data_IF_877957068931
#
_entry.id   IF_877957068931
#
_cell.length_a   1.000
_cell.length_b   1.000
_cell.length_c   1.000
_cell.angle_alpha   90.00
_cell.angle_beta   90.00
_cell.angle_gamma   90.00
#
_symmetry.space_group_name_H-M   'P 1'
#
loop_
_entity.id
_entity.type
_entity.pdbx_description
1 polymer ?
#
# COMPACT_ATOMS: atom_id res chain seq x y z
N UNK A 1 -5.86 3.43 -14.58
CA UNK A 1 -4.47 3.64 -14.07
C UNK A 1 -3.78 2.29 -15.18
N UNK A 2 -3.05 2.70 -16.12
CA UNK A 2 -2.30 1.63 -17.09
C UNK A 2 -0.91 0.82 -16.40
N UNK A 3 -1.50 -0.13 -15.04
CA UNK A 3 -0.83 -1.19 -14.33
C UNK A 3 0.28 -1.50 -15.56
N UNK A 4 0.27 -1.44 -16.85
CA UNK A 4 1.65 -1.44 -17.63
C UNK A 4 2.57 -0.38 -17.52
N UNK A 5 2.31 0.86 -16.86
CA UNK A 5 3.51 1.26 -16.63
C UNK A 5 4.10 1.21 -15.26
N UNK A 6 4.09 0.52 -14.11
CA UNK A 6 4.70 0.07 -13.12
C UNK A 6 5.68 -1.09 -13.20
N UNK A 7 5.67 -1.60 -14.55
CA UNK A 7 6.60 -2.36 -14.73
C UNK A 7 8.26 -1.56 -15.32
N UNK A 8 7.85 -0.03 -15.85
CA UNK A 8 8.96 0.32 -15.95
C UNK A 8 9.75 1.19 -14.72
N UNK A 9 9.35 1.03 -13.38
CA UNK A 9 10.45 1.23 -12.37
C UNK A 9 11.41 0.75 -12.73
N UNK A 10 10.80 -0.79 -12.50
CA UNK A 10 12.49 -1.80 -12.08
C UNK A 10 12.47 -2.57 -13.28
N UNK A 11 11.58 -3.22 -13.79
CA UNK A 11 11.57 -4.37 -14.46
C UNK A 11 12.09 -3.87 -15.49
N UNK A 12 11.28 -2.81 -16.80
CA UNK A 12 11.85 -1.98 -18.01
C UNK A 12 11.98 -0.81 -18.07
N UNK A 13 13.21 -0.37 -17.12
CA UNK A 13 13.26 1.25 -17.43
C UNK A 13 13.02 2.16 -18.43
N UNK A 14 12.21 2.98 -19.03
CA UNK A 14 12.47 4.07 -20.05
C UNK A 14 13.98 4.00 -20.46
N UNK A 15 14.28 4.53 -21.60
CA UNK A 15 15.88 4.82 -22.35
C UNK A 15 16.30 5.98 -21.13
N UNK A 16 17.81 6.06 -21.18
CA UNK A 16 18.16 7.00 -19.77
C UNK A 16 17.82 6.72 -18.43
N UNK A 17 16.90 6.11 -17.99
CA UNK A 17 16.42 5.84 -16.39
C UNK A 17 17.38 4.78 -15.97
N UNK A 18 17.41 4.73 -14.85
CA UNK A 18 18.16 3.67 -13.62
C UNK A 18 16.70 3.19 -13.60
N UNK A 19 16.67 1.68 -12.77
CA UNK A 19 15.90 1.04 -12.11
C UNK A 19 15.24 1.86 -10.93
N UNK A 20 14.04 2.23 -10.31
CA UNK A 20 13.58 2.57 -9.57
C UNK A 20 12.79 1.30 -8.20
N UNK A 21 12.47 1.68 -7.03
CA UNK A 21 11.89 1.03 -6.62
C UNK A 21 10.55 1.73 -5.61
N UNK A 22 9.39 1.66 -5.56
CA UNK A 22 8.79 2.63 -4.56
C UNK A 22 7.63 1.50 -3.98
N UNK A 23 7.34 2.30 -2.66
CA UNK A 23 6.09 1.85 -1.90
C UNK A 23 5.11 2.29 -1.99
N UNK A 24 3.80 1.51 -1.89
CA UNK A 24 2.85 2.03 -2.33
C UNK A 24 2.05 2.25 -0.85
N UNK A 25 1.38 3.24 -0.23
CA UNK A 25 0.79 2.83 0.60
C UNK A 25 -0.86 3.19 1.20
N UNK A 26 -1.24 2.56 -0.08
CA UNK A 26 -2.94 2.57 0.11
C UNK A 26 -3.82 2.90 1.75
N UNK A 27 -4.59 3.20 1.34
CA UNK A 27 -6.10 3.32 2.60
C UNK A 27 -7.27 2.74 2.44
N UNK A 28 -7.48 1.67 3.00
CA UNK A 28 -8.82 0.85 3.53
C UNK A 28 -9.92 1.89 3.39
N UNK A 29 -10.82 1.66 2.03
CA UNK A 29 -11.70 2.23 1.84
C UNK A 29 -11.62 3.90 1.34
N UNK A 30 -10.10 3.91 0.92
CA UNK A 30 -9.87 5.07 -0.34
C UNK A 30 -11.18 5.44 -1.00
N UNK A 31 -11.69 6.58 -1.55
CA UNK A 31 -12.80 6.84 -2.37
C UNK A 31 -12.50 7.61 -3.02
N UNK A 32 -11.07 8.22 -3.13
CA UNK A 32 -9.98 9.51 -4.40
C UNK A 32 -9.28 8.03 -4.74
N UNK A 33 -8.68 7.22 -4.33
CA UNK A 33 -8.28 6.29 -5.20
C UNK A 33 -8.63 4.75 -4.79
N UNK A 34 -8.72 4.23 -5.14
CA UNK A 34 -9.48 2.48 -4.69
C UNK A 34 -8.56 1.21 -4.90
N UNK A 35 -8.50 0.86 -3.35
CA UNK A 35 -7.03 -0.02 -3.06
C UNK A 35 -6.86 -1.18 -4.29
N UNK A 36 -7.94 -1.21 -4.89
CA UNK A 36 -7.71 -2.65 -5.89
C UNK A 36 -6.94 -2.25 -7.08
N UNK A 37 -6.66 -1.31 -7.13
CA UNK A 37 -5.64 -0.41 -8.28
C UNK A 37 -4.28 -1.24 -7.50
N UNK A 38 -3.67 -1.49 -6.34
CA UNK A 38 -2.65 -1.75 -5.76
C UNK A 38 -2.90 -3.63 -6.15
N UNK A 39 -4.04 -3.93 -5.50
CA UNK A 39 -3.76 -5.54 -5.44
C UNK A 39 -3.64 -6.49 -7.03
N UNK A 40 -4.52 -5.24 -8.12
CA UNK A 40 -3.95 -5.64 -9.49
C UNK A 40 -2.21 -5.65 -9.83
N UNK A 41 -2.06 -4.28 -9.87
CA UNK A 41 -0.19 -4.19 -9.01
C UNK A 41 0.36 -5.68 -8.66
N UNK A 42 -0.09 -5.75 -7.43
CA UNK A 42 0.51 -7.31 -6.98
C UNK A 42 0.33 -8.42 -7.24
N UNK A 43 -1.11 -8.75 -8.44
CA UNK A 43 -0.81 -9.60 -9.07
C UNK A 43 -0.06 -9.65 -10.52
N UNK A 44 0.21 -8.48 -11.24
CA UNK A 44 0.88 -7.91 -12.05
C UNK A 44 2.22 -8.46 -12.47
N UNK A 45 2.95 -9.06 -11.23
CA UNK A 45 4.15 -9.65 -12.09
C UNK A 45 5.06 -7.98 -12.29
N UNK A 46 4.66 -7.28 -11.74
CA UNK A 46 5.73 -5.61 -12.14
C UNK A 46 6.42 -5.37 -11.07
N UNK A 47 6.50 -6.50 -10.00
CA UNK A 47 8.04 -6.17 -9.00
C UNK A 47 7.56 -5.70 -7.97
N UNK A 48 6.24 -5.25 -7.14
CA UNK A 48 5.73 -4.96 -6.12
C UNK A 48 5.29 -5.96 -5.37
N UNK A 49 5.82 -6.69 -4.28
CA UNK A 49 6.01 -6.87 -3.06
C UNK A 49 4.49 -6.62 -2.22
N UNK A 50 3.07 -7.54 -2.03
CA UNK A 50 2.07 -7.31 -0.94
C UNK A 50 2.81 -7.80 0.27
N UNK A 51 3.26 -6.66 1.30
CA UNK A 51 3.53 -7.07 2.52
C UNK A 51 2.20 -7.58 3.66
N UNK A 52 2.90 -8.45 4.44
CA UNK A 52 1.95 -9.40 5.04
C UNK A 52 1.15 -8.29 5.78
N UNK A 53 0.57 -8.65 6.85
CA UNK A 53 -0.79 -8.09 7.89
C UNK A 53 -1.46 -7.18 6.73
N UNK A 54 -1.80 -7.31 5.48
CA UNK A 54 -2.22 -6.72 4.83
C UNK A 54 -4.11 -5.82 5.12
N UNK A 55 -4.69 -6.72 5.05
CA UNK A 55 -6.26 -6.32 6.48
C UNK A 55 -6.45 -7.70 6.64
N UNK A 56 -6.86 -7.62 7.78
CA UNK A 56 -7.96 -8.37 8.62
C UNK A 56 -9.26 -9.25 8.34
N UNK A 57 -9.80 -8.66 7.41
CA UNK A 57 -10.86 -8.87 6.68
C UNK A 57 -11.25 -9.48 5.01
N UNK A 58 -9.56 -9.15 4.42
CA UNK A 58 -9.49 -9.15 2.84
C UNK A 58 -8.29 -9.48 3.17
N UNK A 59 -8.29 -10.78 2.05
CA UNK A 59 -6.95 -11.30 1.43
C UNK A 59 -6.96 -10.93 0.46
N UNK A 60 -5.72 -10.69 -0.22
CA UNK A 60 -5.48 -10.38 -1.89
C UNK A 60 -5.15 -11.86 -2.77
N UNK A 61 -6.67 -12.05 -3.10
CA UNK A 61 -6.55 -13.65 -3.80
C UNK A 61 -4.80 -14.28 -5.34
N UNK A 62 -4.56 -14.88 -5.19
CA UNK A 62 -3.62 -15.50 -5.57
C UNK A 62 -1.74 -14.51 -5.50
N UNK A 63 -2.02 -13.96 -4.55
CA UNK A 63 -0.65 -13.11 -3.67
C UNK A 63 -0.41 -13.70 -2.47
N UNK A 64 0.97 -14.09 -2.38
CA UNK A 64 1.36 -14.69 -1.38
C UNK A 64 2.11 -13.09 -0.59
N UNK A 65 1.57 -13.46 0.77
CA UNK A 65 2.30 -11.79 1.32
C UNK A 65 3.78 -11.99 1.62
N UNK A 66 4.54 -11.19 1.68
CA UNK A 66 5.81 -11.26 2.05
C UNK A 66 6.22 -10.53 3.17
N UNK A 67 7.16 -11.56 3.90
CA UNK A 67 7.76 -10.84 5.16
C UNK A 67 7.88 -9.81 5.13
N UNK A 68 7.96 -8.70 6.52
CA UNK A 68 9.25 -7.99 6.62
C UNK A 68 10.50 -8.15 7.09
N UNK A 69 11.96 -7.56 6.88
CA UNK A 69 12.07 -6.23 5.84
C UNK A 69 11.93 -6.89 5.04
N UNK A 70 11.70 -5.86 3.69
CA UNK A 70 11.74 -6.71 2.04
C UNK A 70 12.56 -4.92 1.55
N UNK A 71 13.46 -5.33 0.91
CA UNK A 71 14.00 -4.40 -0.47
C UNK A 71 13.63 -4.41 -1.46
N UNK A 72 13.19 -3.43 -2.30
CA UNK A 72 12.62 -3.16 -3.24
C UNK A 72 10.96 -2.72 -3.62
N UNK A 73 10.13 -2.71 -4.24
CA UNK A 73 9.09 -2.03 -4.32
C UNK A 73 7.86 -3.37 -3.61
N UNK A 74 7.31 -2.30 -3.02
CA UNK A 74 6.39 -3.07 -1.97
C UNK A 74 4.52 -2.08 -1.63
N UNK A 75 3.91 -3.05 -1.32
CA UNK A 75 2.66 -2.07 -0.99
C UNK A 75 1.93 -2.75 0.58
N UNK A 76 1.94 -1.82 1.33
CA UNK A 76 1.75 -1.75 2.80
C UNK A 76 -0.19 -0.70 2.81
N UNK A 77 -1.00 -1.59 3.78
CA UNK A 77 -2.09 -1.34 3.33
C UNK A 77 -2.64 -0.62 4.59
N UNK A 78 -2.96 0.60 4.79
CA UNK A 78 -3.24 1.20 6.26
C UNK A 78 -4.58 1.38 6.31
N UNK A 79 -4.86 1.28 7.35
CA UNK A 79 -6.99 1.04 8.14
C UNK A 79 -7.12 2.07 9.38
N UNK A 80 -7.74 2.75 8.93
CA UNK A 80 -8.20 3.91 9.99
C UNK A 80 -9.98 3.69 10.15
N UNK A 81 -10.56 2.69 10.34
CA UNK A 81 -11.91 2.25 10.71
C UNK A 81 -13.11 2.07 9.95
N UNK A 82 -12.44 2.35 8.37
CA UNK A 82 -13.23 2.69 7.38
C UNK A 82 -13.68 1.02 6.81
N UNK A 83 -14.74 1.13 6.42
CA UNK A 83 -15.43 -0.09 6.14
C UNK A 83 -14.76 -0.11 4.33
N UNK A 84 -14.45 -1.59 3.56
CA UNK A 84 -14.25 -1.83 2.59
C UNK A 84 -15.49 -1.04 1.41
N UNK A 85 -14.67 -0.38 0.12
CA UNK A 85 -15.92 -0.11 -0.56
C UNK A 85 -16.54 -0.95 -1.02
N UNK A 86 -17.77 -0.57 -1.57
CA UNK A 86 -18.82 -1.61 -2.05
C UNK A 86 -18.57 -2.14 -3.33
N UNK A 87 -18.97 -3.55 -3.96
CA UNK A 87 -18.67 -3.40 -5.22
C UNK A 87 -19.49 -2.89 -6.09
N UNK A 88 -18.40 -2.28 -7.02
CA UNK A 88 -19.32 -1.59 -8.47
C UNK A 88 -19.05 -0.10 -8.55
N UNK A 89 -19.45 0.39 -9.03
CA UNK A 89 -19.44 1.88 -9.26
C UNK A 89 -20.61 2.82 -8.13
N UNK A 90 -20.57 2.37 -7.14
CA UNK A 90 -21.44 3.37 -5.85
C UNK A 90 -20.67 4.78 -5.32
N UNK A 91 -21.39 5.54 -4.69
CA UNK A 91 -21.12 6.65 -3.76
C UNK A 91 -20.15 5.81 -2.88
N UNK A 92 -19.35 6.69 -1.95
CA UNK A 92 -18.96 6.07 -1.02
C UNK A 92 -20.30 6.75 0.00
N UNK A 93 -20.11 5.75 1.54
CA UNK A 93 -21.10 5.17 1.96
C UNK A 93 -21.16 6.74 2.72
N UNK A 94 -22.18 7.32 3.81
CA UNK A 94 -21.60 7.96 4.63
C UNK A 94 -20.51 7.14 5.89
N UNK A 95 -19.29 8.04 5.96
CA UNK A 95 -18.42 7.21 7.04
C UNK A 95 -18.19 8.63 7.76
N UNK A 96 -18.04 7.76 9.28
CA UNK A 96 -17.85 8.62 10.33
C UNK A 96 -16.18 9.26 10.57
N UNK A 97 -15.80 7.68 9.98
CA UNK A 97 -14.31 8.47 10.10
C UNK A 97 -13.77 9.30 9.08
N UNK A 98 -14.36 9.46 7.75
CA UNK A 98 -14.02 10.56 7.01
C UNK A 98 -12.99 9.94 5.97
N UNK A 99 -12.65 10.19 4.78
CA UNK A 99 -12.10 10.29 4.03
C UNK A 99 -11.13 9.53 4.31
N UNK A 100 -9.81 8.41 4.04
CA UNK A 100 -8.79 8.27 4.51
C UNK A 100 -7.60 8.60 3.66
N UNK A 101 -8.08 9.14 2.00
CA UNK A 101 -6.89 9.43 1.13
C UNK A 101 -6.13 10.60 2.02
N UNK A 102 -4.99 10.37 2.36
CA UNK A 102 -3.58 11.11 2.89
C UNK A 102 -3.86 11.27 4.54
N UNK A 103 -4.34 10.04 4.84
CA UNK A 103 -4.16 9.97 6.91
C UNK A 103 -2.51 9.50 6.78
N UNK A 104 -2.53 8.43 5.81
CA UNK A 104 -1.09 7.63 6.31
C UNK A 104 -0.11 8.20 6.11
N UNK A 105 0.17 9.55 5.47
CA UNK A 105 1.07 10.87 5.94
C UNK A 105 0.95 11.59 6.53
N UNK A 106 0.21 11.28 7.26
CA UNK A 106 0.09 12.07 9.07
C UNK A 106 0.75 11.57 9.97
N UNK A 107 1.40 10.34 9.75
CA UNK A 107 1.46 9.49 11.34
C UNK A 107 3.19 9.76 11.10
N UNK A 108 3.46 9.69 12.08
CA UNK A 108 5.39 9.15 12.47
C UNK A 108 5.64 7.71 11.94
N UNK A 109 4.46 6.87 12.09
CA UNK A 109 5.15 5.48 11.84
C UNK A 109 5.36 5.26 10.35
N UNK A 110 4.44 5.86 9.15
CA UNK A 110 4.57 5.84 7.87
C UNK A 110 5.30 6.85 7.43
N UNK A 111 5.53 7.90 8.23
CA UNK A 111 6.94 8.98 7.86
C UNK A 111 8.28 8.28 7.68
N UNK A 112 8.42 7.30 9.29
CA UNK A 112 9.55 6.61 9.50
C UNK A 112 9.90 5.33 8.41
N UNK A 113 8.37 4.52 7.82
CA UNK A 113 8.74 3.91 7.13
C UNK A 113 9.67 4.47 5.58
N UNK A 114 8.58 5.85 5.36
CA UNK A 114 9.28 6.27 4.37
C UNK A 114 10.44 7.09 3.95
N UNK A 115 11.13 7.07 5.21
CA UNK A 115 12.47 7.72 5.41
C UNK A 115 13.74 6.98 5.15
N UNK A 116 13.22 5.53 6.05
CA UNK A 116 13.66 4.50 6.04
C UNK A 116 13.95 3.59 4.52
N UNK A 117 13.10 3.62 4.03
CA UNK A 117 12.84 3.12 2.50
C UNK A 117 13.80 4.13 1.47
N UNK A 118 13.77 5.46 1.72
CA UNK A 118 14.63 6.46 0.82
C UNK A 118 15.91 6.19 1.13
N UNK A 119 16.21 5.84 2.44
CA UNK A 119 17.92 5.59 2.70
C UNK A 119 18.03 5.13 2.39
N UNK A 120 17.97 3.24 2.65
CA UNK A 120 18.15 1.89 2.49
C UNK A 120 17.29 0.59 1.12
N UNK A 121 16.26 1.30 0.61
CA UNK A 121 15.55 0.77 -0.48
C UNK A 121 14.93 -0.38 0.35
N UNK A 122 14.92 -0.70 1.61
CA UNK A 122 14.16 -1.64 2.33
C UNK A 122 12.71 -0.82 3.08
N UNK A 123 11.43 -1.79 2.90
CA UNK A 123 10.36 -1.74 3.47
C UNK A 123 10.28 -2.35 4.84
N UNK A 124 10.23 -2.35 6.12
CA UNK A 124 10.37 -1.97 7.51
C UNK A 124 9.26 -2.29 8.00
N UNK A 125 8.68 -3.39 8.86
CA UNK A 125 7.34 -3.30 9.58
C UNK A 125 7.25 -2.31 10.97
N UNK A 126 6.51 -0.97 10.56
CA UNK A 126 6.24 0.26 11.51
C UNK A 126 4.54 -0.10 12.03
N UNK A 127 4.34 -1.32 11.66
CA UNK A 127 3.01 -1.84 12.56
C UNK A 127 2.65 -2.73 13.80
N UNK A 128 4.18 -2.89 13.76
CA UNK A 128 4.20 -3.48 15.74
C UNK A 128 3.86 -4.98 14.88
N UNK A 129 3.80 -5.65 14.20
CA UNK A 129 3.20 -7.45 13.57
C UNK A 129 2.04 -7.15 12.92
N UNK A 130 1.16 -6.06 13.48
CA UNK A 130 -0.35 -6.07 12.96
C UNK A 130 -0.43 -4.88 11.81
N UNK A 131 -2.12 -4.64 11.82
CA UNK A 131 -2.47 -3.79 11.06
C UNK A 131 -1.70 -2.59 11.26
N UNK A 132 -1.44 -1.69 10.20
CA UNK A 132 -1.20 -0.59 10.04
C UNK A 132 -2.01 0.63 10.12
N UNK A 133 -2.36 1.42 10.84
CA UNK A 133 -1.00 1.69 11.47
C UNK A 133 -1.11 1.12 12.91
N UNK A 134 0.29 1.42 13.49
CA UNK A 134 0.58 0.20 14.63
C UNK A 134 -0.62 1.13 15.54
N UNK A 135 -0.85 0.35 17.22
CA UNK A 135 -2.01 0.40 17.59
C UNK A 135 -1.87 1.68 18.60
N UNK A 136 -0.87 2.66 18.83
CA UNK A 136 -0.31 4.08 19.39
C UNK A 136 -0.73 4.79 18.37
N UNK A 137 -1.32 4.89 17.43
CA UNK A 137 -1.65 5.71 16.33
C UNK A 137 -2.90 5.06 15.62
N UNK A 138 -3.81 4.70 16.12
CA UNK A 138 -5.21 4.34 15.63
C UNK A 138 -6.14 5.50 16.18
N UNK A 139 -7.00 5.77 15.50
CA UNK A 139 -7.96 6.93 15.31
C UNK A 139 -8.94 6.34 16.28
#
# INVERSE_FOLDING_TARGET
DPVSYYRHLSAEPFPGNPAKHAIAAPARGDYQVAPVTMEIVARSDVGFALMENYDDERAVDLVEPTAYPHEGSAIVNWHFGNPWPPAGNRPPPEDPNGDPHGKPRRLDSHNTQMVHFFETGEVIDVCEGGLCPPPSERP
#
